data_IF_698761290852
#
_entry.id   IF_698761290852
#
_cell.length_a   1.000
_cell.length_b   1.000
_cell.length_c   1.000
_cell.angle_alpha   90.00
_cell.angle_beta   90.00
_cell.angle_gamma   90.00
#
_symmetry.space_group_name_H-M   'P 1'
#
loop_
_entity.id
_entity.type
_entity.pdbx_description
1 polymer ?
#
# COMPACT_ATOMS: atom_id res chain seq x y z
N UNK A 1 -21.20 -32.84 12.02
CA UNK A 1 -20.58 -31.20 12.08
C UNK A 1 -20.72 -30.58 10.72
N UNK A 2 -21.27 -29.04 11.54
CA UNK A 2 -21.95 -28.41 9.98
C UNK A 2 -20.89 -27.63 9.14
N UNK A 3 -21.11 -27.71 8.07
CA UNK A 3 -19.75 -27.58 6.84
C UNK A 3 -19.49 -26.06 7.14
N UNK A 4 -17.92 -25.78 7.42
CA UNK A 4 -17.32 -24.95 7.97
C UNK A 4 -16.60 -24.42 6.92
N UNK A 5 -16.74 -22.92 6.09
CA UNK A 5 -15.54 -22.43 5.59
C UNK A 5 -14.28 -21.45 6.38
N UNK A 6 -13.40 -21.98 6.76
CA UNK A 6 -12.24 -21.18 7.49
C UNK A 6 -11.49 -19.88 6.58
N UNK A 7 -11.55 -18.97 6.76
CA UNK A 7 -10.95 -17.88 5.14
C UNK A 7 -9.74 -17.18 6.31
N UNK A 8 -8.79 -17.33 5.22
CA UNK A 8 -7.09 -16.86 5.69
C UNK A 8 -6.68 -16.24 4.80
N UNK A 9 -6.26 -14.72 5.53
CA UNK A 9 -5.44 -13.82 4.64
C UNK A 9 -3.93 -14.06 4.86
N UNK A 10 -3.82 -13.89 6.23
CA UNK A 10 -1.97 -13.98 6.52
C UNK A 10 -1.76 -15.08 7.44
N UNK A 11 -0.61 -15.30 7.31
CA UNK A 11 -0.12 -16.59 8.34
C UNK A 11 -0.04 -16.50 9.67
N UNK A 12 -0.37 -15.83 10.30
CA UNK A 12 -0.68 -15.19 11.83
C UNK A 12 -2.02 -15.79 12.34
N UNK A 13 -2.77 -15.72 11.10
CA UNK A 13 -3.88 -16.10 10.88
C UNK A 13 -4.26 -17.37 11.22
N UNK A 14 -3.50 -18.19 10.55
CA UNK A 14 -3.63 -19.76 11.16
C UNK A 14 -2.97 -20.10 11.80
N UNK A 15 -1.82 -19.71 12.91
CA UNK A 15 -1.50 -19.91 14.02
C UNK A 15 -2.13 -19.66 14.87
N UNK A 16 -3.05 -18.65 15.14
CA UNK A 16 -4.23 -17.98 15.62
C UNK A 16 -5.47 -19.11 16.01
N UNK A 17 -5.88 -19.37 14.96
CA UNK A 17 -6.45 -20.57 14.55
C UNK A 17 -6.07 -21.73 14.83
N UNK A 18 -5.30 -22.27 15.28
CA UNK A 18 -4.66 -23.63 15.28
C UNK A 18 -4.65 -23.39 17.54
N UNK A 19 -4.25 -22.55 17.49
CA UNK A 19 -4.22 -22.28 18.67
C UNK A 19 -5.21 -22.06 19.87
N UNK A 20 -6.31 -21.76 18.93
CA UNK A 20 -7.81 -21.67 19.64
C UNK A 20 -8.65 -22.27 20.16
N UNK A 21 -8.42 -23.24 18.46
CA UNK A 21 -9.82 -24.59 18.17
C UNK A 21 -8.58 -25.53 17.98
N UNK A 22 -7.34 -25.64 18.05
CA UNK A 22 -6.37 -26.72 18.16
C UNK A 22 -6.26 -27.44 16.30
N UNK A 23 -5.28 -28.18 16.64
CA UNK A 23 -4.33 -28.61 15.19
C UNK A 23 -5.45 -29.57 14.80
N UNK A 24 -6.11 -30.29 15.46
CA UNK A 24 -7.39 -31.28 14.93
C UNK A 24 -8.06 -30.98 14.12
N UNK A 25 -8.98 -29.66 14.40
CA UNK A 25 -10.22 -28.64 14.01
C UNK A 25 -9.61 -28.21 12.95
N UNK A 26 -8.55 -28.08 12.31
CA UNK A 26 -8.32 -27.62 11.53
C UNK A 26 -8.02 -28.81 10.10
N UNK A 27 -7.98 -29.79 10.27
CA UNK A 27 -8.10 -31.14 9.43
C UNK A 27 -9.22 -31.96 9.33
N UNK A 28 -9.87 -31.12 10.17
CA UNK A 28 -11.75 -31.58 9.84
C UNK A 28 -12.02 -31.82 8.20
N UNK A 29 -12.41 -32.73 8.32
CA UNK A 29 -13.35 -33.21 6.90
C UNK A 29 -14.73 -32.24 6.23
N UNK A 30 -14.96 -31.72 7.43
CA UNK A 30 -15.98 -30.91 7.18
C UNK A 30 -15.85 -29.59 7.50
N UNK A 31 -14.00 -29.05 7.48
CA UNK A 31 -13.97 -27.41 7.32
C UNK A 31 -13.32 -27.96 5.82
N UNK A 32 -13.72 -26.28 5.18
CA UNK A 32 -12.94 -25.81 3.81
C UNK A 32 -12.65 -24.85 4.63
N UNK A 33 -10.88 -24.93 3.78
CA UNK A 33 -10.10 -24.16 4.21
C UNK A 33 -9.75 -23.09 2.84
N UNK A 34 -9.98 -21.80 3.27
CA UNK A 34 -9.54 -20.86 1.81
C UNK A 34 -8.33 -19.97 1.91
N UNK A 35 -7.64 -20.38 1.39
CA UNK A 35 -6.24 -19.54 1.57
C UNK A 35 -6.24 -18.32 0.63
N UNK A 36 -6.24 -16.95 0.83
CA UNK A 36 -6.30 -16.10 0.02
C UNK A 36 -4.89 -15.76 -0.68
N UNK A 37 -3.97 -15.67 -0.26
CA UNK A 37 -2.80 -14.82 -0.05
C UNK A 37 -1.66 -16.08 -0.27
N UNK A 38 -0.74 -15.93 -1.51
CA UNK A 38 0.44 -17.02 -1.74
C UNK A 38 0.83 -17.30 -0.32
N UNK A 39 1.27 -16.49 0.29
CA UNK A 39 2.30 -17.10 1.94
C UNK A 39 1.75 -17.78 2.73
N UNK A 40 0.12 -17.57 2.73
CA UNK A 40 -0.33 -18.94 3.50
C UNK A 40 -0.65 -20.25 3.34
N UNK A 41 -0.90 -20.41 1.91
CA UNK A 41 -0.74 -21.29 0.63
C UNK A 41 0.40 -22.25 0.95
N UNK A 42 1.64 -21.45 1.22
CA UNK A 42 2.87 -22.12 1.20
C UNK A 42 2.99 -23.00 2.69
N UNK A 43 2.50 -21.83 3.37
CA UNK A 43 2.92 -22.22 5.02
C UNK A 43 2.08 -23.11 5.46
N UNK A 44 0.62 -23.49 5.07
CA UNK A 44 -0.29 -24.39 5.25
C UNK A 44 0.29 -25.55 4.25
N UNK A 45 0.72 -25.57 3.37
CA UNK A 45 1.51 -26.38 2.60
C UNK A 45 2.69 -27.02 3.13
N UNK A 46 3.23 -26.33 3.51
CA UNK A 46 4.72 -26.45 4.71
C UNK A 46 4.48 -27.33 5.85
N UNK A 47 2.84 -26.97 6.52
CA UNK A 47 2.12 -28.09 7.87
C UNK A 47 1.50 -29.37 7.31
N UNK A 48 1.35 -29.67 5.88
CA UNK A 48 0.30 -30.64 5.07
C UNK A 48 -0.72 -30.38 5.38
N UNK A 49 -1.42 -29.30 5.55
CA UNK A 49 -2.87 -28.79 5.97
C UNK A 49 -3.71 -28.73 4.25
N UNK A 50 -4.45 -29.36 4.21
CA UNK A 50 -5.09 -28.96 2.74
C UNK A 50 -6.06 -28.06 2.93
N UNK A 51 -6.06 -27.24 1.80
CA UNK A 51 -6.27 -25.64 1.08
C UNK A 51 -7.11 -25.45 0.16
N UNK A 52 -8.12 -24.40 -0.24
CA UNK A 52 -8.50 -24.23 -1.49
C UNK A 52 -7.70 -23.16 -1.64
N UNK A 53 -7.16 -22.57 -3.03
CA UNK A 53 -6.32 -21.24 -3.69
C UNK A 53 -7.36 -20.60 -4.17
N UNK A 54 -7.28 -19.65 -4.93
CA UNK A 54 -8.85 -18.22 -4.99
C UNK A 54 -8.38 -18.91 -6.49
N UNK A 55 -8.06 -19.55 -7.06
CA UNK A 55 -7.94 -19.77 -8.59
C UNK A 55 -9.35 -20.41 -8.95
N UNK A 56 -10.06 -21.79 -7.75
CA UNK A 56 -11.41 -22.04 -8.35
C UNK A 56 -12.52 -21.08 -7.99
N UNK A 57 -12.42 -19.68 -7.71
CA UNK A 57 -13.30 -19.06 -6.92
C UNK A 57 -12.89 -17.63 -8.13
N UNK A 58 -11.66 -17.32 -9.12
CA UNK A 58 -12.09 -16.23 -9.82
C UNK A 58 -11.71 -16.65 -10.82
N UNK A 59 -12.53 -16.37 -12.09
CA UNK A 59 -12.57 -16.94 -13.40
C UNK A 59 -12.53 -15.43 -13.99
N UNK A 60 -12.62 -15.72 -15.55
CA UNK A 60 -12.48 -14.46 -16.66
C UNK A 60 -13.64 -13.63 -16.58
N UNK A 61 -14.65 -14.23 -16.11
CA UNK A 61 -16.25 -13.18 -15.90
C UNK A 61 -15.91 -12.68 -14.67
N UNK A 62 -15.69 -13.14 -13.61
CA UNK A 62 -15.30 -12.07 -12.12
C UNK A 62 -13.98 -11.47 -12.40
N UNK A 63 -12.90 -11.38 -13.21
CA UNK A 63 -12.23 -10.23 -13.78
C UNK A 63 -12.54 -9.36 -14.36
N UNK A 64 -13.52 -9.34 -15.71
CA UNK A 64 -14.11 -8.60 -16.56
C UNK A 64 -15.23 -8.10 -15.07
N UNK A 65 -15.85 -8.42 -14.40
CA UNK A 65 -16.87 -7.74 -13.96
C UNK A 65 -16.15 -6.37 -12.86
N UNK A 66 -14.71 -6.87 -12.42
CA UNK A 66 -14.12 -6.21 -11.56
C UNK A 66 -13.72 -5.53 -11.83
N UNK A 67 -12.74 -5.55 -13.28
CA UNK A 67 -12.46 -4.43 -13.82
C UNK A 67 -13.54 -2.87 -14.34
N UNK A 68 -14.65 -3.84 -14.95
CA UNK A 68 -15.79 -2.43 -15.14
C UNK A 68 -16.07 -1.65 -13.48
N UNK A 69 -16.22 -2.92 -12.64
CA UNK A 69 -16.94 -1.87 -11.42
C UNK A 69 -15.62 -0.71 -10.83
N UNK A 70 -14.55 -1.47 -11.06
CA UNK A 70 -13.24 -1.09 -10.77
C UNK A 70 -13.26 0.80 -11.37
N UNK A 71 -13.71 0.64 -12.82
CA UNK A 71 -13.64 1.90 -13.34
C UNK A 71 -14.46 2.87 -12.95
N UNK A 72 -15.93 2.56 -12.72
CA UNK A 72 -17.11 3.04 -12.08
C UNK A 72 -16.80 3.54 -10.86
N UNK A 73 -16.14 3.36 -10.02
CA UNK A 73 -15.69 3.69 -8.88
C UNK A 73 -14.73 4.39 -8.88
N UNK A 74 -13.72 4.28 -9.69
CA UNK A 74 -12.52 5.28 -10.06
C UNK A 74 -12.59 6.30 -10.57
N UNK A 75 -13.91 6.88 -11.77
CA UNK A 75 -14.04 7.61 -12.63
C UNK A 75 -14.81 8.72 -11.31
N UNK A 76 -15.42 9.01 -10.47
CA UNK A 76 -15.57 10.01 -9.84
C UNK A 76 -14.46 10.42 -8.52
N UNK A 77 -13.26 9.65 -8.88
CA UNK A 77 -11.97 10.21 -7.89
C UNK A 77 -11.19 10.97 -9.01
N UNK A 78 -11.15 10.45 -10.06
CA UNK A 78 -10.33 11.27 -11.36
C UNK A 78 -10.91 12.27 -11.29
N UNK A 79 -12.57 12.66 -11.32
CA UNK A 79 -12.96 14.02 -11.62
C UNK A 79 -13.00 14.58 -10.61
N UNK A 80 -13.08 14.39 -9.49
CA UNK A 80 -13.37 15.60 -8.23
C UNK A 80 -11.94 15.85 -7.39
N UNK A 81 -10.57 14.40 -7.60
CA UNK A 81 -9.21 15.09 -6.89
C UNK A 81 -8.85 15.96 -8.06
N UNK A 82 -8.35 16.85 -7.19
CA UNK A 82 -7.52 17.82 -7.48
C UNK A 82 -6.80 18.76 -6.72
N UNK A 83 -5.49 17.83 -6.67
CA UNK A 83 -4.51 18.37 -5.76
C UNK A 83 -2.95 18.89 -6.49
N UNK A 84 -3.03 19.95 -6.04
CA UNK A 84 -1.89 20.76 -6.51
C UNK A 84 -0.92 21.30 -4.99
N UNK A 85 0.32 21.39 -5.72
CA UNK A 85 1.23 21.82 -4.63
C UNK A 85 1.35 23.71 -5.14
N UNK A 86 2.52 23.90 -4.19
CA UNK A 86 3.07 25.35 -3.92
C UNK A 86 3.92 25.84 -4.79
N UNK A 87 4.55 24.61 -5.88
CA UNK A 87 4.75 24.31 -6.90
C UNK A 87 4.36 24.28 -8.49
N UNK A 88 3.67 24.37 -8.33
CA UNK A 88 2.23 24.20 -9.40
C UNK A 88 2.23 22.70 -9.79
N UNK A 89 2.91 21.42 -9.10
CA UNK A 89 2.94 20.20 -9.71
C UNK A 89 1.37 19.55 -9.16
N UNK A 90 1.08 18.98 -10.29
CA UNK A 90 -0.71 18.69 -10.15
C UNK A 90 -1.11 17.08 -10.52
N UNK A 91 -0.56 17.06 -11.31
CA UNK A 91 -0.84 15.94 -12.44
C UNK A 91 0.15 14.33 -11.51
N UNK A 92 1.21 14.60 -10.81
CA UNK A 92 1.83 13.43 -9.96
C UNK A 92 1.11 13.23 -8.87
N UNK A 93 0.31 14.65 -8.26
CA UNK A 93 -0.76 14.14 -7.21
C UNK A 93 -1.86 13.15 -7.44
N UNK A 94 -2.27 13.68 -8.53
CA UNK A 94 -3.74 13.25 -8.95
C UNK A 94 -3.80 11.82 -9.45
N UNK A 95 -2.51 11.56 -10.26
CA UNK A 95 -1.91 10.10 -10.75
C UNK A 95 -1.95 9.62 -9.84
N UNK A 96 -1.02 10.13 -8.52
CA UNK A 96 -0.47 8.90 -7.86
C UNK A 96 -1.99 8.18 -6.94
N UNK A 97 -2.70 9.12 -6.26
CA UNK A 97 -4.16 9.10 -5.18
C UNK A 97 -4.58 8.64 -6.39
N UNK A 98 -5.14 8.45 -7.59
CA UNK A 98 -5.53 7.27 -8.00
C UNK A 98 -5.03 6.53 -8.80
N UNK A 99 -3.82 5.94 -9.08
CA UNK A 99 -3.54 4.66 -8.90
C UNK A 99 -3.08 3.81 -7.68
N UNK A 100 -3.09 4.46 -6.70
CA UNK A 100 -2.81 3.44 -5.58
C UNK A 100 -4.10 3.32 -4.51
N UNK A 101 -4.74 4.20 -4.83
CA UNK A 101 -6.59 4.12 -4.36
C UNK A 101 -6.93 2.67 -5.36
N UNK A 102 -6.92 2.77 -6.94
CA UNK A 102 -7.36 1.69 -7.42
C UNK A 102 -6.85 0.50 -7.30
N UNK A 103 -5.52 0.39 -7.26
CA UNK A 103 -4.69 -0.91 -6.87
C UNK A 103 -4.78 -1.75 -5.66
N UNK A 104 -4.50 -0.65 -4.13
CA UNK A 104 -4.05 -0.98 -3.14
C UNK A 104 -4.80 -0.77 -2.08
N UNK A 105 -6.26 -0.48 -2.42
CA UNK A 105 -8.23 -0.46 -1.84
C UNK A 105 -8.89 -0.94 -3.17
N UNK A 106 -9.11 -0.58 -3.80
CA UNK A 106 -10.15 -1.10 -4.58
C UNK A 106 -10.34 -2.23 -5.16
N UNK A 107 -9.10 -2.96 -6.19
CA UNK A 107 -9.44 -3.59 -6.65
C UNK A 107 -9.00 -4.86 -5.64
N UNK A 108 -8.58 -4.83 -4.27
CA UNK A 108 -8.35 -5.68 -3.70
C UNK A 108 -9.03 -6.19 -2.68
N UNK A 109 -10.45 -5.32 -2.51
CA UNK A 109 -12.06 -4.91 -1.39
C UNK A 109 -12.49 -6.11 -3.03
N UNK A 110 -12.64 -5.32 -3.78
CA UNK A 110 -13.59 -6.39 -4.92
C UNK A 110 -12.83 -7.56 -5.13
N UNK A 111 -11.65 -8.13 -4.91
CA UNK A 111 -11.27 -9.23 -4.97
C UNK A 111 -11.51 -10.18 -4.11
N UNK A 112 -11.42 -9.73 -3.07
CA UNK A 112 -11.54 -10.61 -1.83
C UNK A 112 -13.12 -10.86 -1.65
N UNK A 113 -13.95 -9.61 -2.14
CA UNK A 113 -15.33 -10.04 -1.88
C UNK A 113 -15.81 -10.74 -3.32
N UNK A 114 -15.15 -10.62 -4.48
CA UNK A 114 -15.55 -11.74 -5.69
C UNK A 114 -15.25 -13.36 -4.94
N UNK A 115 -14.17 -13.79 -4.61
CA UNK A 115 -13.57 -14.64 -4.09
C UNK A 115 -14.32 -15.48 -3.37
N UNK A 116 -14.96 -14.79 -1.78
CA UNK A 116 -15.12 -15.20 -0.71
C UNK A 116 -16.69 -15.11 -1.43
N UNK A 117 -17.00 -14.52 -2.29
CA UNK A 117 -19.05 -14.86 -2.38
C UNK A 117 -19.17 -16.00 -3.11
N UNK A 118 -17.80 -16.21 -4.18
CA UNK A 118 -18.26 -17.21 -4.93
C UNK A 118 -17.64 -18.64 -4.42
N UNK A 119 -16.92 -18.54 -3.20
CA UNK A 119 -17.01 -19.63 -2.59
C UNK A 119 -17.78 -20.23 -2.10
N UNK A 120 -18.86 -18.93 -1.31
CA UNK A 120 -19.69 -19.39 -0.16
C UNK A 120 -20.94 -20.01 -1.27
N UNK A 121 -20.98 -19.39 -2.90
CA UNK A 121 -22.15 -20.14 -3.38
C UNK A 121 -21.72 -21.70 -3.66
N UNK A 122 -20.27 -22.23 -4.37
CA UNK A 122 -20.41 -22.94 -4.50
C UNK A 122 -19.80 -23.67 -3.64
N UNK A 123 -19.33 -24.25 -2.15
CA UNK A 123 -19.04 -24.77 -1.40
C UNK A 123 -20.37 -24.85 -0.23
N UNK A 124 -21.71 -23.81 -0.29
CA UNK A 124 -22.43 -23.75 0.60
C UNK A 124 -21.99 -24.25 1.98
N UNK A 125 -21.34 -23.10 2.53
CA UNK A 125 -21.18 -23.65 4.06
C UNK A 125 -22.39 -23.45 4.83
N UNK A 126 -22.29 -23.88 6.26
CA UNK A 126 -23.28 -23.36 7.03
C UNK A 126 -22.76 -21.99 8.02
N UNK A 127 -21.61 -22.31 7.93
CA UNK A 127 -20.83 -21.30 8.76
C UNK A 127 -19.65 -20.59 8.21
N UNK A 128 -19.15 -19.22 8.84
CA UNK A 128 -18.02 -18.53 7.89
C UNK A 128 -17.28 -18.55 9.31
N UNK A 129 -16.04 -18.97 9.00
CA UNK A 129 -15.02 -18.47 10.22
C UNK A 129 -14.05 -17.53 9.42
N UNK A 130 -13.59 -16.19 9.93
CA UNK A 130 -12.60 -15.38 9.77
C UNK A 130 -12.03 -14.32 11.04
N UNK A 131 -11.33 -14.03 10.82
CA UNK A 131 -10.36 -13.21 11.86
C UNK A 131 -10.57 -11.28 11.56
N UNK A 132 -11.45 -11.30 12.49
CA UNK A 132 -11.34 -9.80 12.74
C UNK A 132 -10.45 -9.04 14.06
N UNK A 133 -9.35 -8.37 13.29
CA UNK A 133 -8.24 -7.86 13.97
C UNK A 133 -8.69 -6.34 14.98
N UNK A 134 -8.24 -5.72 15.88
CA UNK A 134 -8.47 -4.36 16.43
C UNK A 134 -7.33 -3.57 16.36
N UNK A 135 -6.74 -4.05 14.89
CA UNK A 135 -5.46 -3.37 14.57
C UNK A 135 -5.57 -1.67 14.07
N UNK A 136 -4.82 -0.65 14.00
CA UNK A 136 -4.66 0.29 13.39
C UNK A 136 -3.89 -0.02 12.07
N UNK A 137 -4.72 0.25 10.64
CA UNK A 137 -3.65 0.41 9.35
C UNK A 137 -2.53 0.69 9.47
N UNK A 138 -1.51 -0.10 8.72
CA UNK A 138 -0.33 0.17 8.33
C UNK A 138 -0.40 1.92 7.49
N UNK A 139 0.77 2.30 7.87
CA UNK A 139 0.98 3.57 6.45
C UNK A 139 1.22 3.04 5.49
N UNK A 140 0.74 3.71 4.33
CA UNK A 140 0.82 3.07 2.69
C UNK A 140 2.37 2.83 2.29
N UNK A 141 2.86 2.20 2.19
CA UNK A 141 3.82 1.71 1.46
C UNK A 141 3.52 1.25 0.06
N UNK A 142 4.95 1.23 -0.68
CA UNK A 142 4.44 0.45 -2.17
C UNK A 142 3.85 -0.71 -1.78
N UNK A 143 3.49 -1.23 -0.98
CA UNK A 143 2.68 -2.81 -0.81
C UNK A 143 1.81 -2.87 0.37
N UNK A 144 0.71 -2.46 0.24
CA UNK A 144 0.30 -2.75 1.72
C UNK A 144 0.12 -4.65 2.22
N UNK A 145 0.89 -4.59 3.24
CA UNK A 145 0.98 -6.00 3.89
C UNK A 145 0.10 -6.35 4.66
N UNK A 146 -1.21 -5.33 5.24
CA UNK A 146 -1.80 -5.56 6.51
C UNK A 146 -2.99 -5.15 6.76
N UNK A 147 -3.85 -4.78 5.50
CA UNK A 147 -5.01 -4.34 4.90
C UNK A 147 -5.85 -4.94 5.91
N UNK A 148 -6.08 -6.23 6.21
CA UNK A 148 -6.73 -7.03 6.98
C UNK A 148 -8.30 -6.75 7.27
N UNK A 149 -8.67 -6.31 6.23
CA UNK A 149 -10.47 -5.88 6.10
C UNK A 149 -11.38 -7.02 5.65
N UNK A 150 -10.73 -8.43 5.75
CA UNK A 150 -11.73 -9.96 5.39
C UNK A 150 -12.62 -9.92 6.80
N UNK A 151 -12.37 -9.69 7.80
CA UNK A 151 -13.53 -9.99 9.46
C UNK A 151 -14.37 -9.04 9.04
N UNK A 152 -14.25 -8.32 8.43
CA UNK A 152 -15.39 -7.05 7.77
C UNK A 152 -16.32 -7.31 6.78
N UNK A 153 -15.41 -8.37 5.59
CA UNK A 153 -16.09 -8.57 4.47
C UNK A 153 -16.73 -9.83 4.83
N UNK A 154 -16.69 -10.85 5.62
CA UNK A 154 -17.04 -11.89 6.27
C UNK A 154 -18.23 -11.85 6.59
N UNK A 155 -18.19 -10.71 7.69
CA UNK A 155 -19.21 -10.46 8.81
C UNK A 155 -20.57 -9.71 7.62
N UNK A 156 -19.94 -9.00 6.61
CA UNK A 156 -21.44 -8.38 5.83
C UNK A 156 -21.90 -9.24 4.61
N UNK A 157 -20.97 -10.32 4.01
CA UNK A 157 -21.37 -11.52 3.06
C UNK A 157 -21.84 -12.36 4.39
N UNK A 158 -21.96 -12.86 5.10
CA UNK A 158 -22.29 -14.01 6.07
C UNK A 158 -24.03 -13.31 6.62
N UNK A 159 -24.26 -11.90 7.03
CA UNK A 159 -25.19 -11.08 7.59
C UNK A 159 -26.19 -11.22 5.96
N UNK A 160 -25.91 -11.36 5.47
CA UNK A 160 -26.70 -11.42 4.05
C UNK A 160 -27.24 -12.17 3.31
N UNK A 161 -26.48 -13.29 3.77
CA UNK A 161 -26.82 -14.70 3.44
C UNK A 161 -27.62 -15.87 4.56
N UNK A 162 -27.53 -15.22 5.90
CA UNK A 162 -28.38 -15.53 6.92
C UNK A 162 -27.27 -16.78 7.31
N UNK A 163 -26.27 -16.64 7.06
CA UNK A 163 -24.87 -17.90 7.64
C UNK A 163 -24.70 -17.71 8.92
N UNK A 164 -24.11 -18.74 9.84
CA UNK A 164 -23.51 -18.54 11.10
C UNK A 164 -22.14 -17.80 10.68
N UNK A 165 -21.67 -17.13 11.60
CA UNK A 165 -20.60 -16.35 11.70
C UNK A 165 -19.91 -16.67 12.91
N UNK A 166 -18.67 -16.93 12.81
CA UNK A 166 -17.66 -17.13 14.29
C UNK A 166 -16.44 -15.98 13.65
N UNK A 167 -16.13 -15.08 14.51
CA UNK A 167 -15.02 -14.07 14.31
C UNK A 167 -14.18 -14.03 15.30
N UNK A 168 -12.53 -14.72 14.67
CA UNK A 168 -11.68 -15.13 15.93
C UNK A 168 -10.95 -13.71 15.92
N UNK A 169 -9.91 -13.64 17.39
CA UNK A 169 -9.19 -12.45 17.34
C UNK A 169 -7.45 -12.99 17.07
N UNK A 170 -7.10 -12.04 16.08
CA UNK A 170 -5.80 -12.71 15.77
C UNK A 170 -4.79 -12.09 17.03
N UNK A 171 -3.24 -12.41 16.84
CA UNK A 171 -2.17 -12.40 18.28
C UNK A 171 -1.03 -10.91 18.08
N UNK A 172 -1.32 -10.21 17.17
CA UNK A 172 -0.65 -9.13 17.19
C UNK A 172 -0.66 -8.08 17.75
N UNK A 173 -0.21 -8.16 19.04
CA UNK A 173 -0.47 -6.74 20.18
C UNK A 173 0.02 -5.36 19.29
N UNK A 174 -0.41 -4.45 19.50
CA UNK A 174 0.12 -3.35 18.72
C UNK A 174 1.36 -2.95 18.98
N UNK A 175 2.21 -2.22 18.19
CA UNK A 175 3.27 -1.52 18.49
C UNK A 175 2.59 -0.38 19.22
N UNK A 176 3.37 0.25 20.47
CA UNK A 176 3.03 1.40 21.25
C UNK A 176 2.65 2.29 20.07
N UNK A 177 1.54 3.29 19.82
CA UNK A 177 1.56 4.30 19.05
C UNK A 177 2.36 5.72 18.92
N UNK A 178 3.16 5.43 20.58
CA UNK A 178 3.52 6.78 21.02
C UNK A 178 4.74 6.06 20.49
N UNK A 179 5.36 5.01 20.42
CA UNK A 179 6.49 4.29 20.13
C UNK A 179 6.93 4.71 18.39
N UNK A 180 5.87 4.14 17.86
CA UNK A 180 6.07 4.17 16.70
C UNK A 180 5.99 5.52 16.18
N UNK A 181 5.34 6.83 16.68
CA UNK A 181 5.66 7.58 16.20
C UNK A 181 6.72 9.13 16.42
N UNK A 182 7.54 8.30 17.80
CA UNK A 182 8.73 8.46 18.07
C UNK A 182 9.49 8.07 16.68
N UNK A 183 9.52 6.83 16.29
CA UNK A 183 10.68 6.28 15.82
C UNK A 183 10.23 6.77 14.27
N UNK A 184 9.15 7.52 13.68
CA UNK A 184 9.08 8.03 12.47
C UNK A 184 9.26 9.18 12.54
N UNK A 185 9.47 10.07 13.88
CA UNK A 185 10.35 11.24 13.55
C UNK A 185 11.11 11.27 13.53
N UNK A 186 11.93 10.73 14.41
CA UNK A 186 13.59 10.25 14.17
C UNK A 186 13.92 9.94 13.32
N UNK A 187 13.12 8.87 12.60
CA UNK A 187 13.30 8.42 11.14
C UNK A 187 14.14 9.49 10.32
N UNK A 188 12.82 10.33 10.08
CA UNK A 188 12.42 11.51 9.12
C UNK A 188 13.92 12.37 9.31
N UNK A 189 14.23 12.58 10.93
CA UNK A 189 15.08 13.90 11.01
C UNK A 189 16.35 13.27 10.58
N UNK A 190 16.56 11.93 10.85
CA UNK A 190 18.00 10.97 10.10
C UNK A 190 17.81 12.12 8.07
N UNK A 191 16.45 11.04 8.32
CA UNK A 191 16.79 11.51 6.76
C UNK A 191 17.21 12.79 5.84
N UNK A 192 16.94 13.81 6.55
CA UNK A 192 16.83 15.05 6.45
C UNK A 192 18.51 15.36 6.97
N UNK A 193 19.29 14.52 7.61
CA UNK A 193 20.64 14.76 8.28
C UNK A 193 21.56 14.60 6.99
N UNK A 194 21.02 13.09 6.48
CA UNK A 194 21.68 12.56 5.29
C UNK A 194 21.11 12.78 3.91
N UNK A 195 20.54 13.73 3.53
CA UNK A 195 19.80 14.55 2.19
C UNK A 195 20.97 15.76 2.53
N UNK A 196 21.34 16.31 3.74
CA UNK A 196 21.67 17.50 3.71
C UNK A 196 23.53 16.95 3.42
N UNK A 197 23.50 16.18 4.09
CA UNK A 197 25.67 15.51 3.70
C UNK A 197 25.57 14.71 2.02
N UNK A 198 24.75 14.45 1.73
CA UNK A 198 24.58 14.10 0.12
C UNK A 198 24.82 15.09 -0.76
N UNK A 199 23.95 16.53 -0.13
CA UNK A 199 23.47 17.65 -1.04
C UNK A 199 25.24 17.61 -1.19
N UNK A 200 25.93 18.25 0.36
CA UNK A 200 27.32 18.35 0.14
C UNK A 200 28.79 17.66 -0.61
N UNK A 201 28.45 16.48 -0.82
CA UNK A 201 29.37 15.58 -0.98
C UNK A 201 28.71 15.62 -2.80
N UNK A 202 27.49 15.36 -3.19
CA UNK A 202 27.51 15.86 -4.70
C UNK A 202 27.99 17.09 -5.08
N UNK A 203 28.15 17.92 -4.18
CA UNK A 203 28.48 19.29 -4.70
C UNK A 203 30.29 19.66 -4.91
N UNK A 204 30.81 18.77 -4.12
CA UNK A 204 32.00 18.28 -4.15
C UNK A 204 32.40 17.83 -5.53
N UNK A 205 31.70 16.13 -5.53
CA UNK A 205 32.06 15.93 -6.64
C UNK A 205 31.70 15.94 -7.53
N UNK A 206 30.72 17.00 -8.21
CA UNK A 206 30.09 16.98 -9.56
C UNK A 206 31.03 17.73 -10.15
N UNK A 207 31.77 18.75 -9.66
CA UNK A 207 32.55 19.81 -10.82
C UNK A 207 32.30 20.67 -11.79
N UNK A 208 31.77 20.38 -13.08
CA UNK A 208 31.55 20.91 -14.55
C UNK A 208 30.54 19.67 -15.05
N UNK A 209 30.41 18.82 -14.38
CA UNK A 209 28.92 17.88 -14.48
C UNK A 209 27.82 18.02 -14.51
N UNK A 210 27.51 17.43 -15.08
CA UNK A 210 25.74 17.71 -15.63
C UNK A 210 25.12 16.32 -15.42
N UNK A 211 24.12 16.63 -14.35
CA UNK A 211 23.15 15.50 -13.97
C UNK A 211 22.28 14.85 -14.81
N UNK A 212 21.93 13.51 -14.61
CA UNK A 212 20.99 13.00 -14.69
C UNK A 212 20.58 12.29 -13.33
N UNK A 213 19.51 12.82 -13.15
CA UNK A 213 18.14 12.50 -12.19
C UNK A 213 17.89 10.92 -12.86
N UNK A 214 17.32 10.06 -11.60
CA UNK A 214 16.18 8.88 -12.13
C UNK A 214 16.24 8.50 -10.87
N UNK A 215 14.52 8.00 -10.64
CA UNK A 215 13.85 7.64 -9.34
C UNK A 215 14.53 6.39 -8.44
N UNK A 216 14.93 5.73 -9.06
CA UNK A 216 15.29 4.52 -8.21
C UNK A 216 16.34 3.50 -9.39
N UNK A 217 16.92 2.26 -8.88
CA UNK A 217 17.94 1.20 -9.34
C UNK A 217 17.25 0.28 -9.95
N UNK A 218 15.53 0.20 -10.03
CA UNK A 218 15.00 -1.55 -10.17
C UNK A 218 14.55 -1.43 -11.59
N UNK A 219 14.02 -2.19 -12.13
CA UNK A 219 13.69 -2.64 -13.73
C UNK A 219 14.74 -2.22 -14.44
N UNK A 220 16.11 -2.36 -14.36
CA UNK A 220 17.41 -2.36 -14.98
C UNK A 220 17.79 -0.89 -15.17
N UNK A 221 17.07 0.02 -14.37
CA UNK A 221 17.63 1.49 -14.73
C UNK A 221 18.74 1.53 -14.80
N UNK A 222 19.34 0.60 -13.90
CA UNK A 222 20.91 0.85 -13.20
C UNK A 222 21.98 0.68 -14.77
N UNK A 223 21.40 -0.81 -15.50
CA UNK A 223 22.28 -0.62 -16.60
C UNK A 223 21.89 0.43 -18.24
N UNK A 224 20.88 0.45 -17.94
CA UNK A 224 20.64 1.54 -18.70
C UNK A 224 21.13 2.99 -18.81
N UNK A 225 21.36 3.53 -17.80
CA UNK A 225 22.44 4.90 -17.52
C UNK A 225 23.66 4.35 -17.59
N UNK A 226 24.31 3.37 -16.42
CA UNK A 226 25.76 3.04 -16.96
C UNK A 226 25.83 2.78 -18.45
N UNK A 227 25.12 2.47 -19.53
CA UNK A 227 25.22 2.66 -20.99
C UNK A 227 25.34 4.07 -21.47
N UNK A 228 24.77 5.51 -20.87
CA UNK A 228 25.04 6.65 -21.35
C UNK A 228 25.87 7.27 -20.34
N UNK A 229 26.62 6.68 -18.94
CA UNK A 229 27.43 6.79 -18.79
C UNK A 229 28.79 7.20 -19.38
N UNK A 230 29.13 5.82 -19.94
CA UNK A 230 30.17 5.37 -20.60
C UNK A 230 29.93 6.12 -21.94
N UNK A 231 29.35 6.74 -22.76
CA UNK A 231 29.42 7.49 -23.55
C UNK A 231 29.35 9.14 -23.40
N UNK A 232 29.24 9.58 -22.19
CA UNK A 232 29.33 10.80 -21.53
C UNK A 232 30.21 11.40 -20.52
N UNK A 233 31.41 11.41 -20.58
CA UNK A 233 32.00 11.61 -19.44
C UNK A 233 31.54 12.67 -18.67
N UNK A 234 31.01 13.67 -19.24
CA UNK A 234 30.65 15.01 -18.39
C UNK A 234 29.10 14.97 -17.73
N UNK A 235 28.64 13.40 -18.07
CA UNK A 235 27.10 13.35 -16.91
C UNK A 235 27.64 12.36 -15.53
N UNK A 236 26.99 13.00 -14.52
CA UNK A 236 26.94 12.07 -13.73
C UNK A 236 25.72 11.76 -13.11
N UNK A 237 25.52 10.30 -12.80
CA UNK A 237 24.26 9.49 -12.17
C UNK A 237 23.94 10.78 -10.57
N UNK A 238 22.92 10.57 -10.02
CA UNK A 238 22.03 10.70 -9.06
C UNK A 238 20.95 10.09 -8.80
N UNK A 239 20.73 8.67 -7.94
CA UNK A 239 19.31 8.21 -7.74
C UNK A 239 18.95 8.86 -6.28
N UNK A 240 17.24 9.05 -6.95
CA UNK A 240 16.84 9.72 -5.83
C UNK A 240 16.32 8.83 -4.12
N UNK A 241 16.54 7.36 -4.86
CA UNK A 241 15.62 6.40 -4.04
C UNK A 241 16.92 5.23 -4.27
N UNK A 242 17.92 5.20 -3.21
CA UNK A 242 18.60 3.93 -2.65
C UNK A 242 18.75 3.82 -1.27
N UNK A 243 17.33 2.57 -1.22
CA UNK A 243 16.81 1.61 0.00
C UNK A 243 17.84 1.32 0.18
N UNK A 244 19.20 0.98 0.37
CA UNK A 244 20.64 0.68 0.81
C UNK A 244 21.25 1.49 1.53
N UNK A 245 21.00 0.53 3.63
CA UNK A 245 21.81 1.52 3.94
C UNK A 245 23.40 1.26 3.53
N UNK A 246 24.44 0.81 2.37
CA UNK A 246 25.29 0.89 2.42
C UNK A 246 25.41 2.30 1.10
N UNK A 247 24.62 2.80 0.81
CA UNK A 247 24.47 3.75 -0.37
C UNK A 247 25.70 5.15 0.27
N UNK A 248 25.12 5.53 1.49
CA UNK A 248 26.08 6.53 1.91
C UNK A 248 27.45 6.21 1.66
N UNK A 249 27.86 4.38 2.06
CA UNK A 249 29.33 4.31 2.46
C UNK A 249 30.03 4.72 0.70
N UNK A 250 28.98 4.14 -0.17
CA UNK A 250 29.34 3.93 -1.86
C UNK A 250 29.40 5.27 -1.94
N UNK A 251 28.16 6.20 -1.53
CA UNK A 251 28.63 7.63 -2.15
C UNK A 251 29.68 8.60 -1.51
N UNK A 252 30.17 8.17 0.15
CA UNK A 252 31.50 8.87 0.05
C UNK A 252 32.80 8.12 -0.49
N UNK A 253 33.10 6.93 -0.67
CA UNK A 253 34.70 6.38 -1.37
C UNK A 253 33.96 5.97 -2.22
N UNK A 254 32.83 5.74 -3.76
CA UNK A 254 32.97 5.11 -4.71
C UNK A 254 33.16 6.64 -5.73
N UNK A 255 33.46 5.78 -7.49
CA UNK A 255 33.17 6.61 -8.56
C UNK A 255 33.00 7.84 -8.62
N UNK A 256 33.35 8.98 -9.17
CA UNK A 256 33.03 10.49 -9.30
C UNK A 256 32.10 10.46 -10.44
N UNK A 257 30.96 9.10 -10.70
CA UNK A 257 30.05 9.42 -11.85
C UNK A 257 28.80 8.92 -10.79
N UNK A 258 28.52 8.34 -9.66
CA UNK A 258 27.82 7.89 -9.31
C UNK A 258 27.83 8.74 -8.01
N UNK A 259 25.98 9.00 -7.74
CA UNK A 259 25.66 9.24 -6.54
C UNK A 259 24.35 9.04 -6.02
N UNK A 260 23.90 8.33 -4.84
CA UNK A 260 22.69 7.79 -4.42
C UNK A 260 22.59 8.59 -2.88
N UNK A 261 21.43 9.09 -3.22
CA UNK A 261 20.44 9.35 -2.46
C UNK A 261 20.01 8.45 -1.23
N UNK A 262 20.12 8.25 -0.26
CA UNK A 262 19.32 7.01 0.48
C UNK A 262 17.65 7.18 0.30
N UNK A 263 16.90 8.16 0.40
CA UNK A 263 15.78 8.63 0.67
C UNK A 263 15.69 10.34 0.41
N UNK A 264 14.63 10.81 -0.46
CA UNK A 264 14.44 11.97 0.05
C UNK A 264 13.63 12.07 0.48
N UNK A 265 14.07 13.44 1.39
CA UNK A 265 13.29 13.98 2.87
C UNK A 265 11.82 13.75 2.26
N UNK A 266 10.76 13.43 3.23
CA UNK A 266 9.58 14.05 3.22
C UNK A 266 9.01 14.91 4.10
N UNK A 267 10.39 15.22 5.19
CA UNK A 267 9.65 15.81 6.23
C UNK A 267 9.65 17.59 5.79
N UNK A 268 8.48 18.40 6.17
CA UNK A 268 8.34 20.06 5.50
C UNK A 268 7.42 20.59 7.60
N UNK A 269 8.26 21.90 7.62
CA UNK A 269 8.10 22.67 8.46
C UNK A 269 6.48 23.51 8.16
N UNK A 270 5.38 22.76 9.68
CA UNK A 270 3.90 23.46 9.24
C UNK A 270 3.40 24.46 8.39
N UNK A 271 4.43 25.83 8.58
CA UNK A 271 3.97 26.56 7.46
C UNK A 271 3.85 26.18 6.21
N UNK A 272 5.08 25.81 5.78
CA UNK A 272 5.25 25.02 4.24
C UNK A 272 3.89 24.24 3.72
N UNK A 273 3.60 23.57 4.72
CA UNK A 273 3.13 22.14 4.15
C UNK A 273 1.30 22.49 4.75
N UNK A 274 1.36 23.25 5.83
CA UNK A 274 -0.57 24.15 5.67
C UNK A 274 -1.73 24.18 4.29
N UNK A 275 -0.66 24.77 3.53
CA UNK A 275 -1.60 24.92 2.17
C UNK A 275 -2.28 23.39 1.21
N UNK A 276 -1.39 22.91 1.05
CA UNK A 276 -1.40 21.76 0.67
C UNK A 276 -2.16 20.56 1.23
N UNK A 277 -1.82 20.21 2.73
CA UNK A 277 -2.56 19.85 3.69
C UNK A 277 -4.03 20.04 3.93
N UNK A 278 -4.19 21.80 3.47
CA UNK A 278 -5.92 22.14 3.41
C UNK A 278 -6.89 21.96 2.37
N UNK A 279 -5.55 21.97 1.17
CA UNK A 279 -6.41 21.33 -0.05
C UNK A 279 -6.76 20.09 -0.21
N UNK A 280 -5.94 19.29 0.41
CA UNK A 280 -6.06 17.65 0.57
C UNK A 280 -6.88 17.75 1.44
N UNK A 281 -7.17 18.58 2.81
CA UNK A 281 -8.37 18.02 3.32
C UNK A 281 -10.02 18.54 2.60
N UNK A 282 -9.98 19.06 1.69
CA UNK A 282 -10.66 19.86 1.36
C UNK A 282 -11.28 19.10 0.05
N UNK A 283 -10.36 18.29 -0.85
CA UNK A 283 -10.79 17.06 -1.79
C UNK A 283 -11.05 16.08 -1.15
N UNK A 284 -10.65 15.58 -0.01
CA UNK A 284 -11.39 14.33 0.83
C UNK A 284 -12.84 14.52 1.50
N UNK A 285 -13.30 15.67 1.84
CA UNK A 285 -14.06 16.10 2.11
C UNK A 285 -15.26 16.07 1.18
N UNK A 286 -15.05 16.94 0.34
CA UNK A 286 -15.83 16.71 -1.19
C UNK A 286 -15.94 15.40 -1.70
N UNK A 287 -14.92 14.18 -1.62
CA UNK A 287 -15.07 12.73 -2.28
C UNK A 287 -16.08 12.52 -0.94
N UNK A 288 -16.19 12.67 0.21
CA UNK A 288 -16.93 11.81 0.99
C UNK A 288 -18.45 12.58 1.11
N UNK A 289 -18.69 14.11 0.66
CA UNK A 289 -19.79 14.37 0.57
C UNK A 289 -20.41 13.75 -0.59
N UNK A 290 -19.95 13.66 -1.77
CA UNK A 290 -20.17 12.30 -3.42
C UNK A 290 -20.91 11.63 -2.79
N UNK A 291 -19.62 10.75 -2.27
CA UNK A 291 -20.06 9.66 -1.94
C UNK A 291 -21.29 9.26 -0.72
N UNK A 292 -21.40 10.02 0.04
CA UNK A 292 -22.59 10.08 0.52
C UNK A 292 -23.71 10.18 -0.01
N UNK A 293 -23.94 10.94 -1.41
CA UNK A 293 -24.55 11.39 -1.96
C UNK A 293 -25.08 9.57 -3.05
N UNK A 294 -23.48 8.78 -3.01
CA UNK A 294 -23.75 8.24 -4.26
C UNK A 294 -23.21 6.49 -3.43
N UNK A 295 -23.68 6.55 -2.67
CA UNK A 295 -23.04 5.76 -2.00
C UNK A 295 -22.84 3.80 -2.65
N UNK A 296 -23.90 3.60 -3.05
CA UNK A 296 -24.16 2.35 -4.27
C UNK A 296 -22.85 2.46 -5.23
N UNK A 297 -21.89 2.97 -5.42
CA UNK A 297 -21.31 3.37 -6.04
C UNK A 297 -20.27 2.25 -5.26
N UNK A 298 -19.72 2.40 -4.10
CA UNK A 298 -19.30 1.84 -3.19
C UNK A 298 -19.66 0.69 -2.71
N UNK A 299 -20.80 -0.13 -3.29
CA UNK A 299 -21.39 -1.20 -2.98
C UNK A 299 -20.98 -2.49 -4.04
N UNK A 300 -20.69 -3.62 -3.92
CA UNK A 300 -20.60 -4.91 -4.89
C UNK A 300 -21.02 -6.20 -4.14
N UNK A 301 -22.06 -6.89 -4.48
CA UNK A 301 -22.17 -8.31 -4.22
C UNK A 301 -23.08 -7.86 -2.57
N UNK A 302 -23.70 -6.76 -3.02
CA UNK A 302 -23.78 -6.18 -1.25
C UNK A 302 -22.97 -5.51 -0.66
N UNK A 303 -22.04 -5.95 -0.33
CA UNK A 303 -21.11 -5.47 0.63
C UNK A 303 -20.94 -4.12 -0.02
N UNK A 304 -21.10 -3.38 1.30
CA UNK A 304 -20.46 -1.83 1.08
C UNK A 304 -19.34 -1.30 2.10
N UNK A 305 -18.60 -0.82 1.16
CA UNK A 305 -17.36 -1.12 1.48
C UNK A 305 -16.20 0.77 1.55
N UNK A 306 -17.84 1.70 1.47
CA UNK A 306 -17.75 3.04 1.87
C UNK A 306 -16.18 3.51 2.50
N UNK A 307 -16.92 2.82 4.35
CA UNK A 307 -15.81 3.27 5.53
C UNK A 307 -14.51 2.62 5.35
N UNK A 308 -14.36 1.51 4.37
CA UNK A 308 -12.70 1.16 4.36
C UNK A 308 -11.72 1.87 3.32
N UNK A 309 -12.58 2.18 2.21
CA UNK A 309 -12.26 3.06 1.39
C UNK A 309 -11.49 4.42 1.94
N UNK A 310 -12.28 5.30 2.60
CA UNK A 310 -12.04 6.22 3.10
C UNK A 310 -11.49 6.29 4.13
N UNK A 311 -11.33 4.92 5.11
CA UNK A 311 -10.25 5.28 5.87
C UNK A 311 -9.03 4.87 5.72
N UNK A 312 -8.98 4.05 4.45
CA UNK A 312 -7.93 3.88 3.80
C UNK A 312 -7.05 5.20 3.49
N UNK A 313 -7.69 5.87 2.72
CA UNK A 313 -7.79 7.17 2.46
C UNK A 313 -6.93 8.26 3.59
N UNK A 314 -7.68 8.68 4.75
CA UNK A 314 -7.71 8.77 5.84
C UNK A 314 -5.93 8.45 6.36
N UNK A 315 -6.10 6.99 6.59
CA UNK A 315 -4.87 6.80 7.05
C UNK A 315 -4.01 6.45 7.01
N UNK A 316 -3.76 6.11 5.11
CA UNK A 316 -2.44 5.62 4.93
C UNK A 316 -2.39 6.77 3.55
N UNK A 317 -3.58 7.02 2.29
CA UNK A 317 -2.74 8.24 1.38
C UNK A 317 -2.90 9.22 1.75
N UNK A 318 -3.32 10.15 2.70
CA UNK A 318 -3.25 11.19 2.99
C UNK A 318 -1.58 11.57 3.37
N UNK A 319 -1.38 10.61 4.63
CA UNK A 319 -0.20 10.59 4.90
C UNK A 319 0.99 10.40 3.58
N UNK A 320 0.58 9.11 3.11
CA UNK A 320 1.85 9.15 1.63
C UNK A 320 1.69 10.53 0.83
N UNK A 321 0.44 11.33 0.46
CA UNK A 321 0.62 12.48 -0.39
C UNK A 321 1.21 13.96 0.51
N UNK A 322 1.06 14.12 1.84
CA UNK A 322 1.95 14.77 2.43
C UNK A 322 3.42 14.45 2.28
N UNK A 323 3.95 13.08 2.47
CA UNK A 323 5.61 12.87 2.73
C UNK A 323 5.76 13.39 0.91
N UNK A 324 4.78 13.23 0.19
CA UNK A 324 5.27 12.95 -1.42
C UNK A 324 5.68 14.59 -1.71
N UNK A 325 4.84 15.30 -1.05
CA UNK A 325 4.60 16.78 -1.48
C UNK A 325 6.23 17.41 -0.47
N UNK A 326 6.69 16.63 0.37
CA UNK A 326 8.21 17.42 1.10
C UNK A 326 9.03 16.38 0.26
N UNK A 327 9.08 15.47 -0.56
CA UNK A 327 9.84 14.79 -1.26
C UNK A 327 10.12 15.65 -2.30
N UNK A 328 9.14 16.12 -2.82
CA UNK A 328 8.73 17.35 -4.09
C UNK A 328 9.57 18.50 -4.24
N UNK A 329 9.45 19.29 -2.53
CA UNK A 329 10.27 20.03 -2.18
C UNK A 329 11.26 20.14 -1.93
N UNK A 330 12.38 19.13 -1.69
CA UNK A 330 13.59 18.73 -1.10
C UNK A 330 13.97 18.92 -2.71
N UNK A 331 13.44 17.86 -3.68
CA UNK A 331 13.93 18.01 -5.23
C UNK A 331 14.26 19.08 -5.59
N UNK A 332 13.22 20.08 -5.75
CA UNK A 332 12.82 21.20 -6.16
C UNK A 332 13.78 21.52 -5.77
N UNK A 333 14.44 22.06 -4.68
CA UNK A 333 15.50 22.37 -3.79
C UNK A 333 16.63 22.11 -4.44
N UNK A 334 16.93 20.51 -4.36
CA UNK A 334 18.26 19.80 -5.03
C UNK A 334 18.40 20.31 -6.56
N UNK A 335 17.39 20.79 -7.83
CA UNK A 335 17.72 20.99 -8.88
C UNK A 335 17.49 22.69 -8.84
N UNK A 336 16.70 23.93 -8.16
CA UNK A 336 17.41 24.92 -8.11
C UNK A 336 18.68 25.16 -8.30
N UNK A 337 19.29 24.66 -6.64
CA UNK A 337 20.77 24.75 -6.37
C UNK A 337 21.63 24.25 -7.35
N UNK A 338 21.56 23.02 -7.78
CA UNK A 338 22.44 22.64 -9.22
C UNK A 338 22.22 23.20 -10.20
N UNK A 339 21.16 23.64 -10.73
CA UNK A 339 20.76 23.70 -12.28
C UNK A 339 21.26 22.88 -13.16
N UNK A 340 20.88 21.44 -12.98
CA UNK A 340 21.10 20.27 -13.60
C UNK A 340 21.10 20.10 -14.82
#
# INVERSE_FOLDING_TARGET
MSKSLVIFEYEDEVEAFISQQGTESIKDQNVHILALQPCVQAYLKRRNIPYLNTIGFFNIKSHERLILKAAEIVKPFRDIVSIEDDLGVKEGYNNAFTFYLRHYSILYLLWMIEVIDNAIEQLKPEKLIAFKLDYAFDVMDTIPRNERHLGIIVEELAGQRGLKIELLTGWRRPPNPIMVKVKTSLFEMCKMVVFRINMVIISFKSGNKEYILYPNNTYNLNKIIESFLSKFSRLMSVVLICRNPKAIGRMICGYNHWCEFYDLPGYLPDNKRSGFVKELNKTVTKLKEYFSNNGQILRYKGVVFQKLVFLKIERSMVPFLITLHGQTYHLDKFIRNKRP
#
